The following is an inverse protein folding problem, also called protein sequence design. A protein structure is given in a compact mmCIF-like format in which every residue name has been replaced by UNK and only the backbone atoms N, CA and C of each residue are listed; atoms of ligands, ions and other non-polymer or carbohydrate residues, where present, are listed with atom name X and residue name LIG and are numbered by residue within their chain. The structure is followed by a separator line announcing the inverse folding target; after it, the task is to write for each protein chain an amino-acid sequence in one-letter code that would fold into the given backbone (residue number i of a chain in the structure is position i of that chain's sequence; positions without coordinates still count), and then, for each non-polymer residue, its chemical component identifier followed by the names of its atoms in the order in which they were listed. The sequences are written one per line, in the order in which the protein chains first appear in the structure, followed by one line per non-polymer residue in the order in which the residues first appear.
data_IF_006595459329
#
_entry.id   IF_006595459329
#
_cell.length_a   1.000
_cell.length_b   1.000
_cell.length_c   1.000
_cell.angle_alpha   90.00
_cell.angle_beta   90.00
_cell.angle_gamma   90.00
#
_symmetry.space_group_name_H-M   'P 1'
#
loop_
_entity.id
_entity.type
_entity.pdbx_description
1 polymer ?
#
# COMPACT_ATOMS: atom_id res chain seq x y z
N UNK A 1 -54.95 -62.89 56.32
CA UNK A 1 -55.43 -63.48 54.99
C UNK A 1 -54.13 -62.97 54.20
N UNK A 2 -53.13 -63.51 53.52
CA UNK A 2 -51.85 -63.39 52.96
C UNK A 2 -51.82 -62.68 51.76
N UNK A 3 -51.30 -61.81 51.20
CA UNK A 3 -51.35 -61.88 49.96
C UNK A 3 -49.60 -61.40 49.34
N UNK A 4 -49.01 -62.40 48.77
CA UNK A 4 -47.28 -62.44 48.33
C UNK A 4 -47.48 -61.34 47.60
N UNK A 5 -46.25 -60.26 46.84
CA UNK A 5 -46.25 -59.55 46.34
C UNK A 5 -44.82 -60.19 45.95
N UNK A 6 -44.79 -60.54 44.44
CA UNK A 6 -43.67 -61.57 44.15
C UNK A 6 -42.80 -60.10 43.35
N UNK A 7 -41.66 -59.44 43.97
CA UNK A 7 -41.02 -58.84 43.24
C UNK A 7 -39.89 -59.35 42.44
N UNK A 8 -39.92 -59.05 41.03
CA UNK A 8 -39.35 -59.09 39.93
C UNK A 8 -38.11 -58.30 39.61
N UNK A 9 -37.02 -58.53 40.12
CA UNK A 9 -35.60 -57.74 39.56
C UNK A 9 -35.49 -57.91 38.26
N UNK A 10 -35.08 -57.01 37.50
CA UNK A 10 -34.97 -56.41 36.43
C UNK A 10 -33.47 -56.22 36.61
N UNK A 11 -32.39 -57.12 36.36
CA UNK A 11 -30.88 -56.55 36.49
C UNK A 11 -30.61 -56.40 35.11
N UNK A 12 -30.15 -54.96 34.75
CA UNK A 12 -29.93 -54.76 33.81
C UNK A 12 -28.26 -55.09 32.82
N UNK A 13 -28.68 -55.72 31.53
CA UNK A 13 -27.01 -56.49 31.13
C UNK A 13 -26.60 -55.36 30.65
N UNK A 14 -25.19 -55.37 30.48
CA UNK A 14 -24.51 -54.08 30.29
C UNK A 14 -24.05 -54.41 28.80
N UNK A 15 -24.78 -53.44 28.10
CA UNK A 15 -24.24 -53.92 26.37
C UNK A 15 -22.82 -53.27 26.65
N UNK A 16 -22.09 -54.34 26.20
CA UNK A 16 -20.60 -54.26 25.93
C UNK A 16 -20.54 -53.59 24.30
N UNK A 17 -20.15 -52.84 24.15
CA UNK A 17 -19.71 -52.20 22.65
C UNK A 17 -18.45 -52.75 22.31
N UNK A 18 -18.67 -53.85 21.18
CA UNK A 18 -17.51 -55.11 20.60
C UNK A 18 -16.90 -54.10 19.87
N UNK A 19 -16.05 -53.31 20.24
CA UNK A 19 -14.64 -52.51 19.59
C UNK A 19 -14.32 -53.40 18.30
N UNK A 20 -14.73 -53.61 16.72
CA UNK A 20 -14.07 -54.58 16.54
C UNK A 20 -12.78 -53.80 16.42
N UNK A 21 -11.54 -55.00 16.12
CA UNK A 21 -10.17 -54.17 15.85
C UNK A 21 -9.92 -54.04 14.27
N UNK A 22 -9.77 -52.71 14.28
CA UNK A 22 -9.33 -52.11 12.33
C UNK A 22 -8.20 -52.61 12.34
N UNK A 23 -8.16 -53.55 10.78
CA UNK A 23 -7.39 -54.24 10.13
C UNK A 23 -6.02 -53.87 10.24
N UNK A 24 -5.04 -54.34 10.41
CA UNK A 24 -3.55 -54.23 10.47
C UNK A 24 -3.12 -52.75 9.08
N UNK A 25 -3.97 -53.14 7.95
CA UNK A 25 -3.87 -52.45 6.95
C UNK A 25 -4.34 -50.84 7.39
N UNK A 26 -5.33 -50.85 7.92
CA UNK A 26 -5.58 -49.72 8.19
C UNK A 26 -5.31 -48.93 9.14
N UNK A 27 -5.04 -48.82 9.65
CA UNK A 27 -3.73 -48.30 11.31
C UNK A 27 -2.95 -47.84 10.41
N UNK A 28 -1.82 -47.61 9.59
CA UNK A 28 -0.93 -47.02 8.73
C UNK A 28 -1.39 -46.30 7.82
N UNK A 29 -2.56 -46.60 7.41
CA UNK A 29 -3.48 -45.56 6.03
C UNK A 29 -3.81 -44.53 7.22
N UNK A 30 -4.83 -44.30 8.29
CA UNK A 30 -5.14 -43.72 9.22
C UNK A 30 -4.26 -42.50 9.86
N UNK A 31 -3.09 -43.53 9.89
CA UNK A 31 -2.00 -42.60 10.69
C UNK A 31 -1.44 -41.47 9.45
N UNK A 32 -1.03 -41.91 8.31
CA UNK A 32 -0.58 -41.23 7.02
C UNK A 32 -1.28 -40.37 6.83
N UNK A 33 -2.73 -40.24 6.72
CA UNK A 33 -4.09 -39.12 6.67
C UNK A 33 -3.90 -37.81 7.78
N UNK A 34 -3.53 -38.50 9.18
CA UNK A 34 -3.71 -37.94 10.33
C UNK A 34 -2.39 -37.08 10.21
N UNK A 35 -1.17 -37.49 9.39
CA UNK A 35 -0.45 -36.88 9.50
C UNK A 35 -0.75 -35.77 8.46
N UNK A 36 -0.47 -36.32 7.32
CA UNK A 36 -0.97 -35.34 6.20
C UNK A 36 -2.23 -33.98 6.72
N UNK A 37 -3.33 -34.26 7.32
CA UNK A 37 -3.96 -32.84 7.86
C UNK A 37 -2.98 -32.67 8.92
N UNK A 38 -2.16 -33.03 9.93
CA UNK A 38 -1.48 -31.89 10.77
C UNK A 38 -0.85 -31.39 10.50
N UNK A 39 -0.21 -31.78 9.00
CA UNK A 39 0.46 -30.86 8.02
C UNK A 39 0.29 -29.69 7.27
N UNK A 40 -1.21 -29.66 6.80
CA UNK A 40 -1.97 -28.83 6.40
C UNK A 40 -2.68 -27.42 7.66
N UNK A 41 -2.05 -27.81 8.93
CA UNK A 41 -2.29 -26.76 9.48
C UNK A 41 -1.11 -25.72 10.25
N UNK A 42 -0.24 -26.33 9.83
CA UNK A 42 1.20 -25.33 10.11
C UNK A 42 1.42 -24.23 9.12
N UNK A 43 0.54 -24.22 7.95
CA UNK A 43 1.09 -23.34 7.04
C UNK A 43 0.09 -22.53 6.92
N UNK A 44 -0.67 -21.71 8.38
CA UNK A 44 -1.03 -20.41 8.49
C UNK A 44 0.04 -19.88 8.65
N UNK A 45 1.01 -19.40 8.72
CA UNK A 45 2.01 -18.42 8.74
C UNK A 45 1.82 -17.13 8.15
N UNK A 46 0.87 -16.49 9.11
CA UNK A 46 0.41 -14.91 8.57
C UNK A 46 1.78 -14.04 8.42
N UNK A 47 2.06 -12.78 7.69
CA UNK A 47 3.01 -11.90 7.90
C UNK A 47 2.96 -11.28 8.80
N UNK A 48 4.12 -11.71 9.74
CA UNK A 48 3.40 -10.52 11.09
C UNK A 48 4.23 -9.14 10.86
N UNK A 49 3.77 -8.76 11.03
CA UNK A 49 3.98 -6.99 11.09
C UNK A 49 4.44 -6.25 12.60
N UNK A 50 5.16 -5.39 12.62
CA UNK A 50 5.58 -4.65 13.37
C UNK A 50 5.91 -3.03 13.46
N UNK A 51 5.06 -2.21 13.72
CA UNK A 51 5.19 -0.34 13.28
C UNK A 51 5.78 -0.19 14.90
N UNK A 52 7.04 0.17 14.72
CA UNK A 52 7.15 0.94 15.99
C UNK A 52 7.72 2.27 16.17
N UNK A 53 7.10 3.65 16.82
CA UNK A 53 6.47 4.87 16.12
C UNK A 53 7.02 5.55 17.11
N UNK A 54 8.07 7.04 16.77
CA UNK A 54 8.97 7.92 17.32
C UNK A 54 7.98 9.62 16.77
N UNK A 55 7.35 10.42 17.82
CA UNK A 55 6.91 11.81 17.19
C UNK A 55 7.73 12.26 18.15
N UNK A 56 8.15 14.17 17.61
CA UNK A 56 8.63 14.60 17.74
C UNK A 56 7.65 16.27 18.33
N UNK A 57 6.76 16.16 16.93
CA UNK A 57 5.18 16.87 16.98
C UNK A 57 4.48 16.33 18.13
N UNK A 58 4.50 17.68 19.15
CA UNK A 58 3.68 17.56 20.51
C UNK A 58 2.35 17.47 20.22
N UNK A 59 1.86 18.04 19.16
CA UNK A 59 0.16 17.82 18.43
C UNK A 59 -0.45 16.58 18.66
N UNK A 60 0.84 15.42 18.69
CA UNK A 60 0.34 14.29 18.09
C UNK A 60 0.16 13.44 19.22
N UNK A 61 0.95 14.02 20.83
CA UNK A 61 0.84 13.36 22.04
C UNK A 61 -0.93 13.31 22.34
N UNK A 62 -1.48 11.88 22.38
CA UNK A 62 -2.96 11.63 23.14
C UNK A 62 -3.56 11.55 21.70
N UNK A 63 -3.49 11.63 20.66
CA UNK A 63 -4.33 11.44 19.58
C UNK A 63 -3.88 9.82 19.05
N UNK A 64 -4.59 9.51 18.41
CA UNK A 64 -5.14 7.81 17.80
C UNK A 64 -4.30 7.92 16.35
N UNK A 65 -3.11 7.46 15.64
CA UNK A 65 -2.97 7.15 14.61
C UNK A 65 -3.06 5.74 14.30
N UNK A 66 -3.79 5.76 13.04
CA UNK A 66 -4.81 4.84 11.73
C UNK A 66 -3.67 4.59 10.94
N UNK A 67 -3.58 2.75 10.44
CA UNK A 67 -3.09 2.09 9.27
C UNK A 67 -4.40 2.30 8.43
N UNK A 68 -4.27 2.75 7.25
CA UNK A 68 -5.34 2.74 6.47
C UNK A 68 -5.00 2.25 5.16
N UNK A 69 -5.86 1.67 4.87
CA UNK A 69 -5.59 0.88 3.26
C UNK A 69 -7.26 1.40 2.24
N UNK A 70 -6.89 1.61 1.20
CA UNK A 70 -7.71 1.72 0.02
C UNK A 70 -8.39 0.25 -0.56
N UNK A 71 -9.56 -0.30 -0.04
CA UNK A 71 -9.97 -1.53 -0.39
C UNK A 71 -11.39 -1.31 -1.31
N UNK A 72 -12.24 -1.51 -2.55
CA UNK A 72 -12.91 -1.24 -3.28
C UNK A 72 -13.38 0.56 -3.24
N UNK A 73 -12.24 1.34 -3.30
CA UNK A 73 -12.55 2.81 -3.30
C UNK A 73 -13.21 3.32 -1.86
N UNK A 74 -12.85 2.54 -0.76
CA UNK A 74 -13.31 2.75 0.65
C UNK A 74 -12.06 3.16 1.42
N UNK A 75 -11.62 3.68 2.02
CA UNK A 75 -10.48 3.56 3.85
C UNK A 75 -11.20 2.81 4.12
N UNK A 76 -10.54 1.61 4.50
CA UNK A 76 -10.47 0.31 5.36
C UNK A 76 -8.99 0.63 6.64
N UNK A 77 -9.92 0.52 7.80
CA UNK A 77 -8.89 0.66 9.06
C UNK A 77 -8.62 -1.10 9.26
N UNK A 78 -6.74 -0.94 9.16
CA UNK A 78 -6.09 -1.84 9.41
C UNK A 78 -5.50 -2.84 10.65
N UNK A 79 -4.84 -0.85 11.60
CA UNK A 79 -4.60 -1.20 12.66
C UNK A 79 -4.57 0.36 13.81
N UNK A 80 -4.43 0.21 14.94
CA UNK A 80 -4.34 2.00 15.21
C UNK A 80 -4.02 1.71 16.30
N UNK A 81 -3.23 2.78 16.90
CA UNK A 81 -2.78 3.16 18.38
C UNK A 81 -2.99 4.79 18.05
N UNK A 82 -2.84 4.74 19.96
CA UNK A 82 -2.74 6.13 20.57
C UNK A 82 -0.97 6.81 20.82
N UNK A 83 -0.72 7.91 20.32
CA UNK A 83 0.62 8.13 20.91
C UNK A 83 0.93 8.51 22.30
N UNK A 84 1.30 8.02 22.54
CA UNK A 84 1.98 8.30 24.53
C UNK A 84 3.12 8.68 24.57
N UNK A 85 3.36 9.91 25.07
CA UNK A 85 4.81 10.68 25.11
C UNK A 85 5.79 10.53 23.94
N UNK A 86 4.87 10.85 22.77
CA UNK A 86 5.59 10.71 21.47
C UNK A 86 5.72 9.57 21.09
N UNK A 87 5.35 8.24 21.54
CA UNK A 87 5.73 6.71 21.27
C UNK A 87 4.26 6.13 20.31
N UNK A 88 4.36 5.30 19.67
CA UNK A 88 3.61 4.29 19.30
C UNK A 88 3.50 3.14 18.88
N UNK A 89 2.79 2.10 19.01
CA UNK A 89 3.16 0.54 18.66
C UNK A 89 2.17 0.00 17.75
N UNK A 90 1.77 -0.54 16.77
CA UNK A 90 1.03 -1.21 16.28
C UNK A 90 1.44 -2.77 15.71
N UNK A 91 1.09 -3.45 15.98
CA UNK A 91 1.16 -5.10 16.17
C UNK A 91 0.04 -5.59 15.17
N UNK A 92 0.34 -6.68 13.78
CA UNK A 92 -0.73 -7.96 13.98
C UNK A 92 -0.14 -8.82 12.47
N UNK A 93 -1.08 -9.31 11.59
CA UNK A 93 -0.79 -10.40 10.69
C UNK A 93 -1.35 -9.65 9.37
N UNK A 94 -1.25 -9.89 8.38
CA UNK A 94 -1.85 -9.50 6.89
C UNK A 94 -1.02 -10.39 6.44
N UNK A 95 -2.49 -10.88 5.61
CA UNK A 95 -2.29 -12.44 4.73
C UNK A 95 -1.46 -11.98 3.25
N UNK A 96 -1.39 -10.62 2.82
CA UNK A 96 -0.49 -10.19 1.79
C UNK A 96 0.27 -8.95 2.49
N UNK A 97 1.28 -8.63 1.49
CA UNK A 97 1.78 -7.33 1.43
C UNK A 97 1.04 -6.28 0.99
N UNK A 98 0.57 -5.08 1.76
CA UNK A 98 -0.31 -4.61 1.51
C UNK A 98 0.26 -2.89 1.74
N UNK A 99 -0.40 -2.18 0.93
CA UNK A 99 0.39 -0.50 1.37
C UNK A 99 -0.62 0.08 2.03
N UNK A 100 -0.51 0.88 2.92
CA UNK A 100 -1.28 1.55 3.56
C UNK A 100 -0.74 2.95 3.86
N UNK A 101 -1.75 3.79 4.70
CA UNK A 101 -1.08 5.09 4.80
C UNK A 101 -1.52 5.76 6.59
N UNK A 102 -0.56 5.65 6.85
CA UNK A 102 -0.33 6.09 8.37
C UNK A 102 -1.15 7.58 8.40
N UNK A 103 -2.44 7.80 9.73
CA UNK A 103 -2.92 8.59 8.94
C UNK A 103 -3.39 8.86 10.27
N UNK A 104 -4.49 10.49 10.36
CA UNK A 104 -4.86 11.21 12.19
C UNK A 104 -5.83 11.56 11.57
N UNK A 105 -6.73 11.08 12.07
CA UNK A 105 -8.19 10.75 11.94
C UNK A 105 -8.46 10.43 10.55
N UNK A 106 -8.77 11.99 9.30
CA UNK A 106 -9.14 11.28 7.84
C UNK A 106 -7.95 11.93 7.09
N UNK A 107 -7.33 12.71 7.69
CA UNK A 107 -5.96 13.14 7.15
C UNK A 107 -4.53 12.17 6.89
N UNK A 108 -3.98 12.08 5.67
CA UNK A 108 -3.02 11.20 5.64
C UNK A 108 -1.49 11.96 6.20
N UNK A 109 -0.76 11.35 6.84
CA UNK A 109 0.72 11.39 7.03
C UNK A 109 1.75 11.06 6.10
N UNK A 110 1.81 9.64 6.27
CA UNK A 110 2.79 9.17 5.00
C UNK A 110 2.36 7.51 4.97
N UNK A 111 2.66 7.06 3.50
CA UNK A 111 2.73 6.03 2.95
C UNK A 111 3.73 5.30 3.85
N UNK A 112 3.28 3.60 4.14
CA UNK A 112 3.94 2.13 4.75
C UNK A 112 3.38 1.22 3.73
N UNK A 113 4.44 0.65 3.65
CA UNK A 113 4.08 -0.97 3.67
C UNK A 113 4.26 -1.96 4.77
N UNK A 114 2.96 -2.76 4.76
CA UNK A 114 2.60 -4.00 5.55
C UNK A 114 3.47 -4.86 5.52
N UNK A 115 4.59 -5.63 5.01
CA UNK A 115 5.50 -6.46 5.12
C UNK A 115 5.95 -7.20 6.66
N UNK A 116 6.54 -8.37 6.45
CA UNK A 116 6.73 -9.35 7.61
C UNK A 116 8.18 -8.77 8.23
N UNK A 117 7.96 -8.02 9.12
CA UNK A 117 9.43 -7.41 10.45
C UNK A 117 8.78 -6.57 11.27
N UNK A 118 9.69 -5.56 11.10
CA UNK A 118 9.70 -4.48 12.44
C UNK A 118 10.28 -3.08 11.70
N UNK A 119 9.36 -2.45 11.38
CA UNK A 119 9.33 -1.37 10.69
C UNK A 119 9.42 0.26 11.87
N UNK A 120 10.61 1.05 11.50
CA UNK A 120 10.76 1.93 12.34
C UNK A 120 10.32 2.96 11.71
N UNK A 121 9.42 3.78 12.21
CA UNK A 121 8.75 5.62 11.81
C UNK A 121 9.06 6.77 12.65
N UNK A 122 9.71 7.69 12.46
CA UNK A 122 9.71 9.12 12.64
C UNK A 122 8.91 10.26 12.37
N UNK A 123 8.47 10.99 13.36
CA UNK A 123 7.25 11.50 12.55
C UNK A 123 8.34 13.03 13.54
N UNK A 124 8.44 13.90 12.84
CA UNK A 124 8.92 15.32 12.99
C UNK A 124 7.85 16.28 11.90
N UNK A 125 8.45 17.98 12.10
CA UNK A 125 8.28 18.74 11.80
C UNK A 125 8.68 18.72 9.96
N UNK A 126 9.81 18.46 10.30
CA UNK A 126 10.34 18.35 9.15
C UNK A 126 11.16 16.59 8.60
N UNK A 127 10.73 15.92 9.13
CA UNK A 127 11.38 14.49 8.77
C UNK A 127 10.11 12.97 8.71
N UNK A 128 9.71 12.73 7.51
CA UNK A 128 9.10 11.70 7.90
C UNK A 128 9.30 10.49 7.27
N UNK A 129 9.88 9.66 8.26
CA UNK A 129 10.66 8.16 7.48
C UNK A 129 10.10 7.15 8.32
N UNK A 130 10.54 5.83 6.98
CA UNK A 130 10.03 4.74 7.76
C UNK A 130 11.12 3.52 7.16
N UNK A 131 11.45 3.00 7.80
CA UNK A 131 13.50 2.13 7.78
C UNK A 131 12.63 0.31 8.46
N UNK A 132 13.60 -0.26 7.81
CA UNK A 132 14.14 -1.62 9.01
C UNK A 132 13.02 -3.03 8.27
N UNK A 133 12.81 -2.78 6.84
CA UNK A 133 12.04 -3.73 6.04
C UNK A 133 11.97 -3.59 4.74
N UNK A 134 12.31 -4.58 3.60
CA UNK A 134 12.64 -4.09 2.37
C UNK A 134 12.18 -3.50 1.68
N UNK A 135 10.80 -3.27 1.95
CA UNK A 135 9.75 -2.66 0.90
C UNK A 135 9.84 -1.25 1.19
N UNK A 136 9.79 -1.13 2.44
CA UNK A 136 9.91 0.31 3.22
C UNK A 136 10.92 1.38 3.02
N UNK A 137 12.03 0.65 3.07
CA UNK A 137 13.71 1.09 2.72
C UNK A 137 14.17 1.50 1.36
N UNK A 138 12.94 0.70 0.20
CA UNK A 138 12.83 0.67 -0.74
C UNK A 138 12.25 2.06 -1.37
N UNK A 139 11.08 2.15 -0.47
CA UNK A 139 10.00 3.24 -0.75
C UNK A 139 10.64 4.91 -0.13
N UNK A 140 10.87 4.76 1.23
CA UNK A 140 11.70 6.10 1.34
C UNK A 140 13.11 6.18 0.58
N UNK A 141 13.80 5.42 0.42
CA UNK A 141 14.87 5.77 -0.93
C UNK A 141 14.35 7.05 -2.22
N UNK A 142 13.62 6.41 -2.25
CA UNK A 142 12.58 6.69 -3.45
C UNK A 142 12.26 7.92 -3.09
N UNK A 143 11.12 8.17 -1.80
CA UNK A 143 10.75 9.27 -1.86
C UNK A 143 12.46 10.30 -1.39
N UNK A 144 13.43 10.32 -0.50
CA UNK A 144 14.23 10.91 -0.50
C UNK A 144 14.92 11.33 -1.79
N UNK A 145 14.65 10.42 -2.77
CA UNK A 145 15.61 10.99 -3.66
C UNK A 145 14.84 11.66 -4.59
N UNK A 146 13.12 11.56 -4.56
CA UNK A 146 12.74 12.56 -5.49
C UNK A 146 12.44 13.81 -4.44
N UNK A 147 12.36 14.01 -3.30
CA UNK A 147 12.42 15.11 -3.00
C UNK A 147 13.73 16.15 -2.84
N UNK A 148 14.92 15.39 -3.02
CA UNK A 148 16.43 15.77 -3.47
C UNK A 148 16.42 16.74 -4.78
N UNK A 149 15.40 15.64 -5.59
CA UNK A 149 15.61 16.33 -7.11
C UNK A 149 14.20 17.27 -7.13
N UNK A 150 12.99 17.66 -6.34
CA UNK A 150 12.13 18.52 -6.31
C UNK A 150 12.70 20.01 -5.69
N UNK A 151 13.76 19.35 -4.38
CA UNK A 151 14.08 20.92 -4.37
C UNK A 151 15.37 21.41 -4.92
N UNK A 152 15.94 20.78 -6.25
CA UNK A 152 16.65 21.07 -7.13
C UNK A 152 16.15 21.99 -8.29
N UNK A 153 14.97 21.70 -8.46
CA UNK A 153 13.46 22.39 -9.43
C UNK A 153 13.42 23.79 -8.79
N UNK A 154 12.86 23.64 -7.40
CA UNK A 154 12.36 25.00 -6.51
C UNK A 154 13.77 25.58 -6.30
N UNK A 155 14.84 25.47 -6.23
CA UNK A 155 15.99 26.10 -6.62
C UNK A 155 16.19 26.91 -7.43
N UNK A 156 16.12 25.84 -8.79
CA UNK A 156 16.26 26.69 -10.04
C UNK A 156 15.00 28.09 -10.17
N UNK A 157 13.49 27.63 -9.92
CA UNK A 157 12.34 28.58 -9.84
C UNK A 157 12.69 29.88 -9.28
N UNK A 158 13.18 29.94 -7.79
CA UNK A 158 14.20 31.07 -6.91
C UNK A 158 14.89 31.50 -7.74
N UNK A 159 16.10 30.68 -8.54
CA UNK A 159 16.99 31.75 -9.45
C UNK A 159 16.54 32.58 -10.15
N UNK A 160 15.18 32.13 -10.99
CA UNK A 160 14.46 32.81 -12.15
C UNK A 160 14.14 34.27 -11.51
N UNK A 161 13.30 33.58 -10.57
CA UNK A 161 12.20 34.78 -9.73
C UNK A 161 13.26 36.16 -9.19
N UNK A 162 14.60 35.35 -8.79
CA UNK A 162 16.15 36.49 -8.31
C UNK A 162 16.37 37.22 -9.40
N UNK A 163 16.44 36.24 -10.42
CA UNK A 163 17.00 37.25 -11.79
C UNK A 163 16.21 38.16 -12.25
N UNK A 164 14.83 37.98 -12.61
CA UNK A 164 14.12 38.98 -12.71
C UNK A 164 13.89 39.98 -11.69
N UNK A 165 14.05 39.92 -10.64
CA UNK A 165 14.33 40.89 -9.70
C UNK A 165 15.07 41.87 -9.60
N UNK A 166 16.74 41.53 -10.26
CA UNK A 166 18.07 42.44 -10.56
C UNK A 166 17.77 42.71 -11.70
N UNK A 167 16.43 42.94 -12.27
CA UNK A 167 16.17 43.39 -13.90
C UNK A 167 17.13 42.98 -14.84
N UNK A 168 17.07 42.09 -14.64
CA UNK A 168 17.75 41.01 -15.97
C UNK A 168 16.39 41.15 -16.90
N UNK A 169 16.65 40.86 -18.53
CA UNK A 169 15.61 40.57 -19.35
C UNK A 169 15.15 39.15 -18.88
N UNK A 170 13.68 39.07 -19.53
CA UNK A 170 12.94 38.05 -19.12
C UNK A 170 13.56 37.00 -20.29
N UNK A 171 13.71 36.83 -21.02
CA UNK A 171 14.31 36.01 -22.55
C UNK A 171 15.23 35.56 -22.11
N UNK A 172 16.63 36.22 -21.42
CA UNK A 172 17.93 36.15 -21.39
C UNK A 172 17.70 35.29 -19.79
N UNK A 173 17.23 35.63 -19.03
CA UNK A 173 16.73 34.54 -18.03
C UNK A 173 16.45 32.87 -18.65
N UNK A 174 15.16 33.52 -19.52
CA UNK A 174 14.55 32.17 -19.86
C UNK A 174 15.65 30.99 -20.58
N UNK A 175 16.02 31.96 -21.54
CA UNK A 175 17.23 30.78 -22.21
C UNK A 175 18.42 30.61 -21.20
N UNK A 176 19.03 31.41 -19.94
CA UNK A 176 19.88 30.60 -19.81
C UNK A 176 19.46 29.30 -18.81
N UNK A 177 18.10 29.28 -18.52
CA UNK A 177 17.62 28.15 -17.13
C UNK A 177 17.04 27.31 -18.33
N UNK A 178 16.16 27.61 -19.14
CA UNK A 178 15.49 26.49 -19.66
C UNK A 178 16.15 24.83 -19.80
N UNK A 179 17.22 24.91 -20.08
CA UNK A 179 18.28 23.79 -20.77
C UNK A 179 18.36 22.77 -19.54
N UNK A 180 18.74 23.49 -18.25
CA UNK A 180 18.82 23.21 -16.53
C UNK A 180 17.71 22.72 -16.33
N UNK A 181 16.51 23.30 -16.30
CA UNK A 181 14.99 23.07 -15.86
C UNK A 181 14.92 21.42 -16.61
N UNK A 182 14.75 22.01 -18.25
CA UNK A 182 14.13 20.74 -18.99
C UNK A 182 15.06 19.33 -18.84
N UNK A 183 16.37 19.61 -18.38
CA UNK A 183 17.22 18.12 -18.40
C UNK A 183 16.91 17.99 -16.93
N UNK A 184 16.67 18.75 -16.05
CA UNK A 184 16.33 18.16 -14.23
C UNK A 184 14.65 17.16 -14.54
N UNK A 185 14.04 17.91 -15.43
CA UNK A 185 12.18 17.63 -15.11
C UNK A 185 12.26 15.76 -16.11
N UNK A 186 13.69 16.01 -16.89
CA UNK A 186 14.09 14.66 -18.10
C UNK A 186 14.30 13.55 -16.82
N UNK A 187 15.55 14.43 -16.12
CA UNK A 187 15.85 13.29 -14.84
C UNK A 187 15.08 12.69 -14.09
N UNK A 188 14.10 13.40 -13.08
CA UNK A 188 13.35 13.44 -12.36
C UNK A 188 11.92 12.35 -13.26
N UNK A 189 11.45 12.34 -14.57
CA UNK A 189 10.65 11.52 -14.86
C UNK A 189 11.42 10.51 -15.65
N UNK A 190 12.73 10.13 -15.68
CA UNK A 190 13.37 8.83 -16.15
C UNK A 190 13.42 8.02 -14.75
N UNK A 191 13.77 8.77 -13.28
CA UNK A 191 13.90 8.17 -12.18
C UNK A 191 12.71 7.62 -11.83
N UNK A 192 11.61 8.63 -11.81
CA UNK A 192 9.55 8.01 -11.43
C UNK A 192 9.71 6.80 -12.32
N UNK A 193 10.23 6.68 -13.57
CA UNK A 193 9.69 5.92 -14.64
C UNK A 193 10.39 4.31 -14.62
N UNK A 194 11.51 4.80 -14.30
CA UNK A 194 12.64 3.51 -13.64
C UNK A 194 12.54 2.44 -12.64
N UNK A 195 12.18 3.32 -11.55
CA UNK A 195 11.46 3.30 -10.26
C UNK A 195 10.35 1.96 -10.23
N UNK A 196 9.10 2.81 -10.91
CA UNK A 196 7.93 1.91 -11.08
C UNK A 196 7.87 0.84 -12.14
N UNK A 197 9.15 0.84 -12.98
CA UNK A 197 9.07 0.15 -14.28
C UNK A 197 10.11 -1.17 -13.02
N UNK A 198 11.11 -1.39 -12.45
CA UNK A 198 11.62 -1.90 -11.61
C UNK A 198 10.99 -2.48 -10.41
N UNK A 199 9.79 -1.73 -10.29
CA UNK A 199 8.92 -2.45 -9.30
C UNK A 199 7.65 -3.12 -9.84
N UNK A 200 6.89 -3.25 -11.60
CA UNK A 200 6.17 -3.77 -11.55
C UNK A 200 5.75 -4.81 -11.33
N UNK A 201 6.25 -5.96 -10.24
CA UNK A 201 5.71 -7.57 -9.75
C UNK A 201 5.65 -7.43 -8.21
N UNK A 202 5.90 -5.91 -7.82
CA UNK A 202 5.52 -6.15 -6.40
C UNK A 202 4.58 -4.65 -6.35
N UNK A 203 4.19 -4.46 -4.76
CA UNK A 203 3.37 -3.61 -4.64
C UNK A 203 3.98 -1.95 -4.88
N UNK A 204 5.30 -2.00 -4.62
CA UNK A 204 5.95 -0.28 -4.94
C UNK A 204 5.54 -0.07 -6.49
N UNK A 205 5.47 -0.64 -7.52
CA UNK A 205 5.11 -0.39 -8.62
C UNK A 205 3.82 0.36 -8.85
N UNK A 206 2.51 -0.62 -8.64
CA UNK A 206 1.28 0.03 -8.54
C UNK A 206 1.33 1.46 -7.86
N UNK A 207 1.92 1.06 -6.51
CA UNK A 207 1.98 2.08 -5.28
C UNK A 207 2.18 3.23 -5.65
N UNK A 208 3.59 3.25 -5.95
CA UNK A 208 4.08 4.46 -6.50
C UNK A 208 3.65 5.17 -8.04
N UNK A 209 3.06 4.23 -8.77
CA UNK A 209 2.52 4.74 -9.80
C UNK A 209 0.93 5.50 -9.42
N UNK A 210 0.19 5.40 -8.73
CA UNK A 210 -0.76 5.81 -7.68
C UNK A 210 -0.34 6.85 -7.27
N UNK A 211 0.76 7.10 -6.13
CA UNK A 211 1.12 8.69 -5.69
C UNK A 211 1.48 9.52 -6.54
N UNK A 212 2.39 9.38 -7.92
CA UNK A 212 2.66 9.77 -8.68
C UNK A 212 1.43 10.51 -9.53
N UNK A 213 0.46 9.80 -9.53
CA UNK A 213 -0.91 10.15 -10.30
C UNK A 213 -1.66 11.26 -9.60
N UNK A 214 -1.62 10.61 -8.05
CA UNK A 214 -2.41 11.22 -6.83
C UNK A 214 -2.02 13.20 -7.22
N UNK A 215 -1.02 13.15 -7.73
CA UNK A 215 -0.54 14.86 -7.69
C UNK A 215 -1.44 15.72 -9.28
N UNK A 216 -1.85 15.09 -9.67
CA UNK A 216 -2.28 15.36 -10.86
C UNK A 216 -3.76 15.97 -11.01
N UNK A 217 -4.51 16.99 -11.14
CA UNK A 217 -5.86 17.60 -10.58
C UNK A 217 -7.06 16.32 -10.32
N UNK A 218 -7.42 15.59 -11.61
CA UNK A 218 -7.56 14.38 -12.05
C UNK A 218 -6.91 13.59 -13.17
N UNK A 219 -7.48 12.21 -13.11
CA UNK A 219 -7.07 11.59 -13.72
C UNK A 219 -6.49 11.85 -15.37
N UNK A 220 -5.54 11.53 -16.00
CA UNK A 220 -5.45 11.88 -17.42
C UNK A 220 -4.42 10.98 -18.10
N UNK A 221 -4.16 10.68 -19.85
CA UNK A 221 -3.06 10.07 -19.91
C UNK A 221 -2.06 11.04 -20.21
N UNK A 222 -0.79 11.05 -19.58
CA UNK A 222 -0.14 12.19 -19.92
C UNK A 222 1.34 11.11 -20.66
N UNK A 223 2.37 12.08 -21.63
CA UNK A 223 3.59 11.05 -22.11
C UNK A 223 4.10 10.40 -21.23
N UNK A 224 4.14 10.75 -19.86
CA UNK A 224 5.01 9.97 -18.73
C UNK A 224 4.14 8.76 -18.30
N UNK A 225 3.10 8.93 -18.05
CA UNK A 225 2.38 7.61 -17.80
C UNK A 225 2.10 6.71 -19.13
N UNK A 226 2.07 7.63 -20.37
CA UNK A 226 2.17 6.22 -21.54
C UNK A 226 3.00 5.66 -21.69
N UNK A 227 4.16 6.63 -21.42
CA UNK A 227 5.77 6.04 -21.19
C UNK A 227 5.80 4.63 -20.46
N UNK A 228 4.91 4.64 -19.14
CA UNK A 228 4.97 3.66 -17.83
C UNK A 228 4.39 2.70 -18.41
N UNK A 229 3.37 2.81 -18.76
CA UNK A 229 1.99 1.77 -19.55
C UNK A 229 2.66 0.56 -20.64
N UNK A 230 3.44 1.54 -21.74
CA UNK A 230 3.45 0.91 -23.06
C UNK A 230 4.59 -0.38 -22.44
N UNK A 231 5.21 -0.01 -21.80
CA UNK A 231 6.29 -1.32 -21.26
C UNK A 231 5.85 -2.06 -20.07
N UNK A 232 4.65 -1.74 -19.22
CA UNK A 232 3.98 -2.50 -18.39
C UNK A 232 3.94 -4.08 -18.51
N UNK A 233 4.24 -4.92 -18.27
CA UNK A 233 3.54 -6.70 -17.91
C UNK A 233 1.95 -6.22 -17.63
N UNK A 234 1.02 -7.10 -18.40
CA UNK A 234 -0.20 -7.57 -18.11
C UNK A 234 -0.39 -7.53 -16.43
N UNK A 235 0.24 -7.99 -15.34
CA UNK A 235 0.57 -8.14 -13.88
C UNK A 235 -0.08 -7.11 -13.57
N UNK A 236 0.91 -5.96 -13.40
CA UNK A 236 0.80 -4.06 -13.44
C UNK A 236 -0.69 -3.69 -13.62
N UNK A 237 -0.83 -4.16 -15.18
CA UNK A 237 -2.08 -3.37 -15.70
C UNK A 237 -3.12 -3.74 -15.19
N UNK A 238 -3.17 -4.75 -14.65
CA UNK A 238 -4.38 -5.47 -14.29
C UNK A 238 -4.67 -5.49 -12.34
N UNK A 239 -3.98 -4.60 -12.07
CA UNK A 239 -3.54 -4.33 -10.92
C UNK A 239 -5.40 -3.07 -10.74
N UNK A 240 -6.14 -3.21 -9.86
CA UNK A 240 -7.29 -2.79 -9.44
C UNK A 240 -7.48 -1.22 -9.53
N UNK A 241 -6.41 -0.88 -8.99
CA UNK A 241 -6.00 0.88 -8.92
C UNK A 241 -5.21 1.44 -10.39
N UNK A 242 -4.28 0.32 -10.82
CA UNK A 242 -4.12 1.37 -11.94
C UNK A 242 -4.96 1.18 -13.26
N UNK A 243 -6.09 -0.31 -13.03
CA UNK A 243 -7.14 -0.17 -14.49
C UNK A 243 -8.01 0.84 -14.08
N UNK A 244 -8.29 1.09 -12.67
CA UNK A 244 -9.91 2.08 -12.37
C UNK A 244 -8.84 3.52 -13.08
N UNK A 245 -7.40 3.93 -12.52
CA UNK A 245 -7.02 4.98 -12.94
C UNK A 245 -6.50 5.12 -14.80
N UNK A 246 -6.52 3.98 -15.35
CA UNK A 246 -6.39 4.20 -16.65
C UNK A 246 -7.93 4.33 -17.57
N UNK A 247 -8.64 3.52 -16.99
CA UNK A 247 -9.94 3.74 -17.57
C UNK A 247 -10.56 5.01 -17.14
N UNK A 248 -10.30 6.13 -16.15
CA UNK A 248 -10.83 6.80 -15.48
C UNK A 248 -10.10 8.28 -17.06
N UNK A 249 -8.63 7.97 -16.74
CA UNK A 249 -8.24 9.09 -18.02
C UNK A 249 -8.51 9.19 -19.30
N UNK A 250 -9.12 7.64 -19.63
CA UNK A 250 -9.47 7.46 -21.01
C UNK A 250 -10.77 8.23 -20.91
N UNK A 251 -11.65 8.17 -19.98
CA UNK A 251 -12.92 8.43 -20.23
C UNK A 251 -12.75 9.99 -20.11
N UNK A 252 -12.14 10.67 -19.17
CA UNK A 252 -11.63 11.98 -19.46
C UNK A 252 -10.95 12.85 -20.44
N UNK A 253 -10.02 12.11 -21.20
CA UNK A 253 -9.72 12.69 -22.84
C UNK A 253 -11.14 12.47 -23.54
N UNK A 254 -11.53 11.62 -23.60
CA UNK A 254 -12.79 11.69 -24.20
C UNK A 254 -13.69 12.59 -24.50
N UNK A 255 -13.88 13.44 -23.28
CA UNK A 255 -14.99 14.39 -22.61
C UNK A 255 -13.84 15.73 -23.14
N UNK A 256 -12.50 15.76 -22.54
CA UNK A 256 -11.92 17.41 -23.59
C UNK A 256 -11.71 17.10 -24.90
N UNK A 257 -11.53 15.88 -25.56
CA UNK A 257 -11.76 16.30 -26.90
C UNK A 257 -12.98 16.74 -27.64
N UNK A 258 -14.62 16.11 -27.53
CA UNK A 258 -15.37 16.51 -27.34
C UNK A 258 -15.80 17.88 -26.96
N UNK A 259 -15.36 18.36 -25.95
CA UNK A 259 -15.63 19.83 -25.35
C UNK A 259 -14.33 20.61 -26.82
N UNK A 260 -13.70 20.46 -26.76
CA UNK A 260 -12.81 21.24 -28.05
C UNK A 260 -13.36 20.92 -29.05
N UNK A 261 -14.00 19.87 -29.81
CA UNK A 261 -14.55 20.23 -31.09
C UNK A 261 -16.01 20.87 -30.85
N UNK A 262 -16.57 21.08 -29.67
CA UNK A 262 -17.95 21.62 -29.70
C UNK A 262 -17.07 22.89 -29.66
N UNK A 263 -16.51 23.56 -28.84
CA UNK A 263 -15.76 24.86 -29.12
C UNK A 263 -15.62 24.76 -30.14
N UNK A 264 -14.88 24.39 -31.33
CA UNK A 264 -14.28 25.11 -32.34
C UNK A 264 -15.44 25.09 -33.58
N UNK A 265 -16.81 24.24 -33.47
CA UNK A 265 -17.86 24.46 -34.08
C UNK A 265 -18.59 25.62 -33.90
N UNK A 266 -18.98 25.51 -32.63
CA UNK A 266 -19.44 26.97 -32.29
C UNK A 266 -18.65 28.42 -32.59
N UNK A 267 -17.66 28.54 -32.53
CA UNK A 267 -16.72 29.47 -33.47
C UNK A 267 -16.71 29.81 -34.97
N UNK A 268 -17.23 29.08 -35.65
CA UNK A 268 -17.79 29.09 -37.22
C UNK A 268 -18.84 29.38 -37.35
#
# INVERSE_FOLDING_TARGET
MNTFATQIRLTPTPMALQTRPLSPFVRPLLAVVLLLEAGLLLTSCGRKYRVEGSSTVTTLDGKTLYLRTLDNGKWVSVDSAEVEHGLFRMMGQVDSVVMVTLCMGEEGIMPLILESGRLQVTLSNDVLEAHGTPLNDALYSFIDKRTELADRMEELERREARLVLEGKNFDDIHAELETEMTSLSEEINSYVKNFIQANYENILGPGVFMMVCSTLPYPVMTPEIEAIIDSAPTTFRDNAFVKDYLAKARENMQLLQAQQENALTARN
#
